data_IF_005627289746
#
_entry.id   IF_005627289746
#
_cell.length_a   1.000
_cell.length_b   1.000
_cell.length_c   1.000
_cell.angle_alpha   90.00
_cell.angle_beta   90.00
_cell.angle_gamma   90.00
#
_symmetry.space_group_name_H-M   'P 1'
#
loop_
_entity.id
_entity.type
_entity.pdbx_description
1 polymer ?
#
# COMPACT_ATOMS: atom_id res chain seq x y z
N UNK A 1 -14.52 18.49 28.84
CA UNK A 1 -14.75 19.11 27.93
C UNK A 1 -13.14 19.29 26.92
N UNK A 2 -12.52 19.23 27.34
CA UNK A 2 -10.97 19.03 26.73
C UNK A 2 -10.38 17.66 26.22
N UNK A 3 -11.47 16.67 27.17
CA UNK A 3 -11.12 15.20 25.97
C UNK A 3 -11.70 15.21 24.94
N UNK A 4 -12.75 16.02 24.77
CA UNK A 4 -13.88 15.16 22.90
C UNK A 4 -12.53 16.38 21.94
N UNK A 5 -11.76 17.12 22.29
CA UNK A 5 -11.39 18.18 21.30
C UNK A 5 -10.13 17.21 20.72
N UNK A 6 -9.27 16.25 21.67
CA UNK A 6 -8.22 15.36 21.00
C UNK A 6 -8.02 14.28 19.73
N UNK A 7 -9.42 13.66 20.61
CA UNK A 7 -9.81 12.74 19.36
C UNK A 7 -10.05 12.86 17.86
N UNK A 8 -10.12 14.61 17.55
CA UNK A 8 -10.37 15.15 16.08
C UNK A 8 -8.77 15.46 15.66
N UNK A 9 -7.73 15.14 16.24
CA UNK A 9 -6.34 15.70 15.90
C UNK A 9 -5.66 15.13 14.90
N UNK A 10 -5.76 13.25 14.86
CA UNK A 10 -5.45 12.49 14.09
C UNK A 10 -6.13 10.93 13.76
N UNK A 11 -6.72 10.74 12.57
CA UNK A 11 -7.37 9.55 11.66
C UNK A 11 -6.93 8.13 12.72
N UNK A 12 -5.91 8.13 13.43
CA UNK A 12 -5.42 7.11 13.64
C UNK A 12 -5.86 6.72 14.99
N UNK A 13 -6.76 7.79 16.19
CA UNK A 13 -6.54 7.92 16.88
C UNK A 13 -8.10 7.12 17.40
N UNK A 14 -8.83 6.99 16.19
CA UNK A 14 -10.32 6.48 16.54
C UNK A 14 -10.13 4.50 15.93
N UNK A 15 -8.98 4.44 15.31
CA UNK A 15 -8.94 2.75 15.39
C UNK A 15 -8.23 2.65 16.52
N UNK A 16 -7.53 2.89 16.93
CA UNK A 16 -6.58 2.48 18.71
C UNK A 16 -8.06 2.22 19.37
N UNK A 17 -9.13 2.79 19.42
CA UNK A 17 -9.97 2.49 20.45
C UNK A 17 -10.10 2.76 21.97
N UNK A 18 -9.09 4.39 22.39
CA UNK A 18 -8.65 4.62 23.90
C UNK A 18 -7.89 3.44 24.68
N UNK A 19 -7.44 2.54 23.86
CA UNK A 19 -6.46 1.55 24.44
C UNK A 19 -5.15 1.88 24.60
N UNK A 20 -4.11 1.67 25.66
CA UNK A 20 -3.31 2.05 26.02
C UNK A 20 -2.10 2.56 25.96
N UNK A 21 -1.79 2.93 24.64
CA UNK A 21 -1.06 3.99 23.57
C UNK A 21 -1.75 5.38 23.63
N UNK A 22 -2.76 5.65 23.81
CA UNK A 22 -3.38 7.13 23.78
C UNK A 22 -3.41 7.38 25.16
N UNK A 23 -3.08 6.60 26.22
CA UNK A 23 -3.45 7.49 27.62
C UNK A 23 -1.61 7.83 27.99
N UNK A 24 -0.91 6.95 27.26
CA UNK A 24 0.72 7.11 27.79
C UNK A 24 0.97 8.15 26.64
N UNK A 25 0.53 8.50 25.50
CA UNK A 25 0.87 9.72 24.86
C UNK A 25 -0.10 11.16 25.50
N UNK A 26 -1.39 10.67 26.24
CA UNK A 26 -2.16 12.01 26.58
C UNK A 26 -1.87 12.92 28.03
N UNK A 27 -0.58 11.45 29.23
CA UNK A 27 0.28 11.42 30.30
C UNK A 27 1.69 12.46 30.34
N UNK A 28 1.72 13.58 29.37
CA UNK A 28 2.50 14.43 29.27
C UNK A 28 4.05 13.69 29.23
N UNK A 29 4.08 12.35 28.75
CA UNK A 29 5.29 11.35 28.13
C UNK A 29 5.68 12.11 26.72
N UNK A 30 4.53 12.56 25.85
CA UNK A 30 4.47 13.22 24.25
C UNK A 30 5.42 14.22 23.85
N UNK A 31 6.05 14.86 24.83
CA UNK A 31 7.09 15.61 24.72
C UNK A 31 8.44 15.08 24.14
N UNK A 32 8.77 14.09 24.39
CA UNK A 32 10.07 12.96 23.71
C UNK A 32 9.29 11.64 23.33
N UNK A 33 9.95 11.98 21.76
CA UNK A 33 9.53 11.21 20.77
C UNK A 33 9.88 9.83 20.91
N UNK A 34 10.81 9.64 21.60
CA UNK A 34 11.88 8.58 21.59
C UNK A 34 11.05 7.56 22.30
N UNK A 35 10.33 8.07 23.59
CA UNK A 35 8.88 7.44 23.90
C UNK A 35 7.85 6.55 23.22
N UNK A 36 7.61 7.39 22.17
CA UNK A 36 6.79 7.14 21.41
C UNK A 36 7.01 6.27 19.86
N UNK A 37 7.86 5.92 20.11
CA UNK A 37 8.49 5.27 18.74
C UNK A 37 8.24 3.55 18.99
N UNK A 38 8.05 2.90 20.35
CA UNK A 38 7.98 1.62 20.54
C UNK A 38 6.31 1.52 19.97
N UNK A 39 5.40 2.45 19.44
CA UNK A 39 4.00 2.36 19.26
C UNK A 39 3.84 2.99 17.98
N UNK A 40 4.76 3.17 17.02
CA UNK A 40 4.22 3.61 15.77
C UNK A 40 4.52 2.18 14.41
N UNK A 41 4.99 1.10 14.96
CA UNK A 41 4.35 -0.31 14.58
C UNK A 41 2.76 -0.66 14.17
N UNK A 42 2.00 0.25 15.22
CA UNK A 42 0.60 0.28 15.22
C UNK A 42 0.04 1.14 14.69
N UNK A 43 0.79 2.29 14.24
CA UNK A 43 0.32 3.73 13.58
C UNK A 43 0.33 3.36 12.30
N UNK A 44 1.79 2.74 11.62
CA UNK A 44 2.17 2.88 10.03
C UNK A 44 2.10 1.73 9.46
N UNK A 45 2.08 1.14 8.56
CA UNK A 45 2.15 -0.24 8.29
C UNK A 45 3.48 -1.08 8.21
N UNK A 46 4.68 -0.34 8.01
CA UNK A 46 5.71 -0.51 8.46
C UNK A 46 6.86 0.36 8.83
N UNK A 47 6.21 1.16 9.20
CA UNK A 47 7.51 2.28 10.31
C UNK A 47 7.26 1.75 11.78
N UNK A 48 8.85 1.16 11.83
CA UNK A 48 9.12 0.61 13.46
C UNK A 48 9.37 1.57 14.32
N UNK A 49 10.83 2.45 13.65
CA UNK A 49 11.18 3.35 14.27
C UNK A 49 12.00 4.34 13.53
N UNK A 50 12.13 5.55 14.35
CA UNK A 50 12.84 7.01 13.37
C UNK A 50 14.29 6.85 13.71
N UNK A 51 15.22 7.45 12.79
CA UNK A 51 16.74 7.61 13.18
C UNK A 51 16.96 9.03 13.13
N UNK A 52 17.20 9.92 14.13
CA UNK A 52 17.49 11.63 14.87
C UNK A 52 18.37 11.85 14.84
N UNK A 53 18.83 12.77 14.30
CA UNK A 53 20.21 13.61 14.47
C UNK A 53 20.38 13.50 15.76
N UNK A 54 21.65 13.64 16.02
CA UNK A 54 22.47 13.59 17.15
C UNK A 54 23.20 15.25 17.79
N UNK A 55 23.12 15.25 18.98
CA UNK A 55 23.64 16.79 19.25
C UNK A 55 25.03 16.46 19.72
N UNK A 56 25.72 17.51 20.49
CA UNK A 56 27.05 17.87 20.32
C UNK A 56 27.68 16.27 21.41
N UNK A 57 26.28 16.01 22.67
CA UNK A 57 26.64 15.33 23.21
C UNK A 57 26.52 13.66 22.85
N UNK A 58 26.29 13.32 21.68
CA UNK A 58 25.46 12.48 21.02
C UNK A 58 24.16 12.01 21.71
N UNK A 59 23.38 12.70 22.25
CA UNK A 59 22.12 12.34 22.45
C UNK A 59 21.06 12.42 21.09
N UNK A 60 20.02 12.23 21.06
CA UNK A 60 19.34 11.58 20.21
C UNK A 60 18.26 13.22 19.84
N UNK A 61 18.35 13.80 19.11
CA UNK A 61 17.14 15.43 19.33
C UNK A 61 16.00 14.96 19.09
N UNK A 62 14.82 15.55 18.27
CA UNK A 62 14.18 15.55 18.01
C UNK A 62 13.20 15.59 16.70
N UNK A 63 14.46 16.27 15.83
CA UNK A 63 14.71 16.38 14.16
C UNK A 63 15.10 14.67 14.02
N UNK A 64 13.95 14.21 13.15
CA UNK A 64 14.09 12.74 12.79
C UNK A 64 14.48 13.19 11.06
N UNK A 65 15.40 12.18 10.44
CA UNK A 65 16.37 12.06 9.51
C UNK A 65 15.93 10.97 8.55
N UNK A 66 15.24 10.09 8.78
CA UNK A 66 15.13 8.57 8.22
C UNK A 66 14.03 7.99 9.03
N UNK A 67 13.42 6.56 8.54
CA UNK A 67 13.18 5.53 9.27
C UNK A 67 13.81 4.40 9.35
N UNK A 68 12.89 3.28 10.15
CA UNK A 68 13.18 2.13 9.59
C UNK A 68 12.05 1.32 9.39
N UNK A 69 12.41 0.07 9.04
CA UNK A 69 11.52 -0.92 8.81
C UNK A 69 11.38 -2.34 9.99
N UNK A 70 10.48 -2.94 9.94
CA UNK A 70 10.17 -3.89 10.79
C UNK A 70 11.27 -5.07 10.38
N UNK A 71 11.64 -5.24 8.84
CA UNK A 71 13.44 -5.68 8.53
C UNK A 71 14.46 -5.03 8.58
N UNK A 72 14.71 -4.05 9.58
CA UNK A 72 15.27 -2.85 9.67
C UNK A 72 16.26 -2.83 8.13
N UNK A 73 15.23 -2.21 7.55
CA UNK A 73 15.44 -1.32 6.35
C UNK A 73 15.67 -0.09 6.38
N UNK A 74 16.67 0.54 6.14
CA UNK A 74 16.74 2.05 6.53
C UNK A 74 16.07 2.95 5.45
N UNK A 75 15.63 3.64 5.41
CA UNK A 75 15.34 5.00 4.44
C UNK A 75 15.78 6.50 5.14
N UNK A 76 16.44 6.98 4.15
CA UNK A 76 16.47 8.41 4.30
C UNK A 76 15.72 9.64 3.65
N UNK A 77 15.14 10.16 4.70
CA UNK A 77 14.29 11.24 3.88
C UNK A 77 15.66 12.60 3.27
N UNK A 78 15.07 13.06 2.26
CA UNK A 78 15.01 13.99 1.40
C UNK A 78 15.27 15.42 2.36
N UNK A 79 14.59 15.85 3.25
CA UNK A 79 13.93 16.10 4.31
C UNK A 79 14.45 15.90 5.37
N UNK A 80 14.37 16.82 6.91
CA UNK A 80 14.22 16.72 8.14
C UNK A 80 12.76 16.84 8.64
N UNK A 81 12.51 15.61 9.66
CA UNK A 81 11.05 16.15 10.63
C UNK A 81 11.19 16.60 11.89
N UNK A 82 10.48 17.19 12.06
CA UNK A 82 10.92 17.78 13.45
C UNK A 82 9.16 17.38 14.33
N UNK A 83 9.91 16.70 15.20
CA UNK A 83 8.27 15.65 16.12
C UNK A 83 8.66 16.33 17.19
N UNK A 84 8.11 17.34 17.13
CA UNK A 84 7.37 18.85 18.15
C UNK A 84 6.07 18.73 18.26
N UNK A 85 5.45 19.40 19.50
CA UNK A 85 3.88 19.55 19.99
C UNK A 85 2.86 18.59 20.19
N UNK A 86 2.06 18.23 20.20
CA UNK A 86 1.03 17.51 20.78
C UNK A 86 1.24 15.96 19.58
N UNK A 87 1.55 15.11 20.43
CA UNK A 87 1.60 13.96 19.29
C UNK A 87 0.71 13.70 18.57
N UNK A 88 -0.31 13.74 18.43
CA UNK A 88 -1.86 13.86 17.09
C UNK A 88 -1.09 14.49 16.35
N UNK A 89 -0.52 15.28 16.53
CA UNK A 89 -0.32 16.70 15.03
C UNK A 89 1.09 16.21 14.37
N UNK A 90 2.07 15.71 15.07
CA UNK A 90 3.28 15.28 14.26
C UNK A 90 3.28 14.23 14.10
N UNK A 91 2.75 13.28 14.61
CA UNK A 91 2.12 11.80 14.33
C UNK A 91 1.61 12.06 11.89
N UNK A 92 0.41 13.20 12.83
CA UNK A 92 -0.10 13.36 11.36
C UNK A 92 0.87 13.84 10.32
N UNK A 93 1.42 15.02 10.64
CA UNK A 93 2.58 15.68 9.86
C UNK A 93 3.89 14.51 9.56
N UNK A 94 3.85 13.41 10.29
CA UNK A 94 4.83 12.55 9.98
C UNK A 94 4.27 11.72 8.97
N UNK A 95 2.90 11.43 8.70
CA UNK A 95 2.31 10.81 7.92
C UNK A 95 2.82 11.47 6.47
N UNK A 96 2.39 12.81 6.59
CA UNK A 96 2.68 13.52 5.25
C UNK A 96 3.87 13.72 4.57
N UNK A 97 4.87 13.95 5.66
CA UNK A 97 6.14 13.98 5.27
C UNK A 97 7.05 12.88 4.70
N UNK A 98 6.60 11.68 5.19
CA UNK A 98 7.08 10.26 4.51
C UNK A 98 6.12 10.13 2.68
N UNK A 99 5.26 10.37 2.95
CA UNK A 99 4.31 10.52 1.71
C UNK A 99 5.30 11.46 0.79
N UNK A 100 5.38 12.39 0.76
CA UNK A 100 6.31 13.33 -0.01
C UNK A 100 7.83 13.04 -0.15
N UNK A 101 8.19 12.47 1.66
CA UNK A 101 9.64 11.99 0.92
C UNK A 101 10.00 10.75 0.13
N UNK A 102 9.15 9.69 0.11
CA UNK A 102 8.51 8.84 -0.58
C UNK A 102 8.68 9.09 -2.00
N UNK A 103 7.53 9.96 -2.31
CA UNK A 103 7.27 10.40 -3.93
C UNK A 103 8.48 10.95 -4.55
N UNK A 104 8.85 12.05 -3.42
CA UNK A 104 10.38 12.73 -4.07
C UNK A 104 11.59 11.47 -4.40
N UNK A 105 11.81 10.45 -3.50
CA UNK A 105 12.49 9.70 -3.82
C UNK A 105 12.05 8.56 -5.00
N UNK A 106 10.84 8.10 -5.25
CA UNK A 106 10.65 7.55 -6.34
C UNK A 106 10.84 8.03 -7.40
N UNK A 107 10.60 9.71 -8.17
CA UNK A 107 11.44 10.03 -8.85
C UNK A 107 12.49 9.90 -9.14
N UNK A 108 13.35 10.23 -8.02
CA UNK A 108 15.48 10.08 -8.01
C UNK A 108 15.41 8.54 -8.58
N UNK A 109 14.30 7.51 -8.01
CA UNK A 109 14.81 6.17 -8.33
C UNK A 109 14.12 5.62 -9.40
N UNK A 110 13.32 6.58 -10.38
CA UNK A 110 13.05 5.73 -11.94
C UNK A 110 13.91 6.87 -12.80
N UNK A 111 14.32 7.86 -12.83
CA UNK A 111 15.68 8.66 -12.95
C UNK A 111 16.73 7.95 -12.94
N UNK A 112 17.32 7.26 -12.07
CA UNK A 112 18.47 6.46 -11.83
C UNK A 112 18.42 5.21 -12.67
N UNK A 113 16.87 4.28 -13.20
CA UNK A 113 16.75 3.48 -13.52
C UNK A 113 18.00 2.70 -14.72
N UNK A 114 18.28 3.61 -15.58
CA UNK A 114 19.17 3.19 -16.47
C UNK A 114 20.72 3.68 -16.57
N UNK A 115 20.92 4.26 -15.22
CA UNK A 115 22.68 4.05 -14.96
C UNK A 115 23.11 2.99 -14.72
N UNK A 116 22.31 1.96 -13.98
CA UNK A 116 22.99 0.62 -13.71
C UNK A 116 21.81 -0.51 -14.78
N UNK A 117 22.70 -1.94 -14.79
CA UNK A 117 22.15 -3.05 -14.94
C UNK A 117 21.06 -3.46 -13.77
N UNK A 118 19.48 -3.41 -13.82
CA UNK A 118 18.56 -4.19 -13.27
C UNK A 118 19.72 -4.87 -11.98
N UNK A 119 20.00 -5.92 -11.88
CA UNK A 119 20.57 -6.47 -10.94
C UNK A 119 21.23 -6.14 -10.21
N UNK A 120 22.16 -5.02 -10.13
CA UNK A 120 22.43 -4.24 -9.55
C UNK A 120 22.15 -2.90 -9.23
N UNK A 121 21.11 -2.07 -9.81
CA UNK A 121 20.54 -0.82 -9.56
C UNK A 121 19.33 -1.54 -7.95
N UNK A 122 18.92 -2.61 -8.02
CA UNK A 122 17.83 -3.31 -7.18
C UNK A 122 18.72 -3.07 -5.67
N UNK A 123 19.85 -3.07 -5.63
CA UNK A 123 20.69 -2.64 -4.08
C UNK A 123 20.66 -1.23 -3.88
N UNK A 124 20.59 -0.28 -4.70
CA UNK A 124 20.71 1.05 -4.12
C UNK A 124 19.56 1.85 -3.38
N UNK A 125 18.44 0.90 -3.31
CA UNK A 125 16.76 1.82 -3.52
C UNK A 125 16.86 0.61 -2.59
N UNK A 126 15.63 0.81 -1.20
CA UNK A 126 14.76 0.09 -0.49
C UNK A 126 13.81 -0.87 -1.67
N UNK A 127 13.37 -1.69 -0.81
CA UNK A 127 12.59 -2.47 -1.30
C UNK A 127 11.28 -2.30 -2.63
N UNK A 128 10.55 -1.35 -1.72
CA UNK A 128 9.23 -0.92 -2.09
C UNK A 128 9.48 -0.13 -3.08
N UNK A 129 10.74 1.18 -3.63
CA UNK A 129 11.15 1.22 -4.47
C UNK A 129 11.41 0.85 -5.66
N UNK A 130 12.50 -0.36 -5.96
CA UNK A 130 13.15 -0.91 -6.65
C UNK A 130 11.81 -1.47 -7.01
N UNK A 131 10.88 -2.26 -6.37
CA UNK A 131 9.78 -3.13 -6.96
C UNK A 131 8.63 -2.70 -7.51
N UNK A 132 8.33 -0.88 -7.34
CA UNK A 132 7.67 0.01 -7.94
C UNK A 132 8.35 0.00 -9.05
N UNK A 133 9.23 0.68 -9.31
CA UNK A 133 9.97 0.90 -10.23
C UNK A 133 9.92 -0.31 -11.72
N UNK A 134 10.33 -1.09 -11.28
CA UNK A 134 10.17 -2.62 -11.84
C UNK A 134 8.92 -2.55 -12.14
N UNK A 135 8.25 -2.37 -12.04
CA UNK A 135 6.77 -2.27 -12.69
C UNK A 135 6.32 -1.29 -13.54
N UNK A 136 7.17 -0.11 -13.71
CA UNK A 136 7.05 0.67 -14.28
C UNK A 136 7.47 0.50 -15.73
N UNK A 137 8.83 0.52 -15.42
CA UNK A 137 9.73 -0.48 -16.35
C UNK A 137 8.98 -1.59 -17.90
N UNK A 138 8.69 -2.73 -16.63
CA UNK A 138 8.07 -3.71 -17.06
C UNK A 138 6.70 -3.53 -17.78
N UNK A 139 5.92 -2.39 -17.63
CA UNK A 139 4.84 -2.14 -18.00
C UNK A 139 5.02 -1.03 -19.66
N UNK A 140 6.14 -0.43 -19.46
CA UNK A 140 6.78 0.38 -20.54
C UNK A 140 7.63 -0.51 -21.62
N UNK A 141 7.90 -1.62 -21.26
CA UNK A 141 8.69 -2.81 -22.38
C UNK A 141 7.93 -3.39 -22.67
N UNK A 142 6.53 -3.54 -22.38
CA UNK A 142 5.83 -4.31 -23.20
C UNK A 142 4.73 -3.42 -23.58
N UNK A 143 4.56 -2.02 -23.58
CA UNK A 143 3.76 -1.42 -24.90
C UNK A 143 4.67 -1.19 -25.66
N UNK A 144 5.86 -0.94 -25.10
CA UNK A 144 7.08 -0.97 -26.56
C UNK A 144 6.93 -1.55 -27.20
N UNK A 145 6.87 -3.25 -26.67
CA UNK A 145 6.96 -4.40 -27.70
C UNK A 145 5.53 -4.09 -28.66
N UNK A 146 4.79 -3.93 -27.87
CA UNK A 146 3.28 -3.45 -28.39
C UNK A 146 3.51 -2.77 -30.21
N UNK A 147 3.91 -1.29 -29.81
CA UNK A 147 4.39 -0.71 -30.95
C UNK A 147 5.47 -1.45 -32.09
N UNK A 148 6.37 -1.85 -31.18
CA UNK A 148 7.14 -2.56 -32.12
C UNK A 148 6.45 -3.79 -32.74
N UNK A 149 5.70 -4.30 -32.72
CA UNK A 149 4.43 -5.18 -33.30
C UNK A 149 3.75 -4.64 -34.27
N UNK A 150 3.21 -3.16 -33.85
CA UNK A 150 2.37 -2.73 -34.83
C UNK A 150 3.86 -1.98 -36.15
N UNK A 151 5.03 -1.29 -35.86
CA UNK A 151 5.78 -1.43 -37.00
C UNK A 151 6.37 -2.41 -37.57
N UNK A 152 5.76 -3.47 -37.54
CA UNK A 152 6.01 -4.95 -38.67
C UNK A 152 7.13 -5.96 -37.73
N UNK A 153 7.36 -5.75 -36.38
CA UNK A 153 8.55 -6.76 -35.57
C UNK A 153 7.98 -7.78 -34.97
N UNK A 154 7.35 -8.90 -36.05
CA UNK A 154 6.63 -10.38 -34.84
C UNK A 154 7.39 -10.83 -33.96
N UNK A 155 8.62 -10.14 -33.52
CA UNK A 155 9.24 -11.12 -32.65
C UNK A 155 9.50 -10.31 -31.43
N UNK A 156 9.14 -8.77 -31.37
CA UNK A 156 9.33 -8.28 -29.89
C UNK A 156 8.51 -8.61 -28.83
N UNK A 157 7.52 -9.00 -28.85
CA UNK A 157 7.64 -9.84 -27.23
C UNK A 157 8.47 -10.77 -27.57
N UNK A 158 8.52 -11.95 -28.02
CA UNK A 158 9.40 -12.95 -27.79
C UNK A 158 10.47 -12.69 -27.27
N UNK A 159 11.61 -11.53 -28.17
CA UNK A 159 12.60 -10.88 -27.51
C UNK A 159 12.56 -9.93 -26.37
N UNK A 160 11.60 -9.95 -25.78
CA UNK A 160 11.08 -9.23 -24.79
C UNK A 160 11.33 -10.48 -23.69
N UNK A 161 10.62 -11.50 -23.95
CA UNK A 161 10.84 -12.33 -22.99
C UNK A 161 11.86 -13.51 -22.68
N UNK A 162 13.09 -13.24 -23.78
CA UNK A 162 14.41 -13.37 -23.62
C UNK A 162 14.79 -12.82 -22.63
N UNK A 163 15.11 -11.36 -22.92
CA UNK A 163 15.17 -10.59 -21.98
C UNK A 163 14.94 -10.89 -20.20
N UNK A 164 13.62 -10.63 -20.05
CA UNK A 164 13.28 -11.32 -18.99
C UNK A 164 13.68 -12.39 -18.10
N UNK A 165 13.58 -13.39 -18.76
CA UNK A 165 14.33 -14.83 -18.92
C UNK A 165 15.63 -14.61 -18.72
N UNK A 166 16.65 -13.68 -18.93
CA UNK A 166 17.72 -13.87 -18.63
C UNK A 166 18.31 -13.01 -17.04
N UNK A 167 17.08 -11.96 -16.92
CA UNK A 167 16.99 -11.37 -15.58
C UNK A 167 16.84 -12.39 -14.40
N UNK A 168 15.95 -13.21 -14.75
CA UNK A 168 15.43 -14.40 -13.97
C UNK A 168 16.62 -15.11 -13.53
N UNK A 169 17.96 -15.70 -14.57
CA UNK A 169 18.18 -15.97 -14.30
C UNK A 169 19.94 -15.31 -13.55
N UNK A 170 19.99 -14.46 -13.60
CA UNK A 170 20.98 -13.20 -12.93
C UNK A 170 20.42 -13.18 -11.18
N UNK A 171 19.38 -12.84 -10.77
CA UNK A 171 18.36 -13.23 -9.97
C UNK A 171 18.72 -14.73 -9.12
N UNK A 172 18.71 -15.48 -10.31
CA UNK A 172 19.12 -16.86 -9.31
C UNK A 172 20.00 -17.42 -8.73
N UNK A 173 21.11 -16.60 -9.78
CA UNK A 173 22.58 -16.66 -9.54
C UNK A 173 22.72 -15.61 -7.83
N UNK A 174 22.34 -14.90 -7.80
CA UNK A 174 23.10 -13.49 -7.05
C UNK A 174 22.13 -14.38 -5.66
N UNK A 175 21.16 -15.24 -6.05
CA UNK A 175 20.25 -15.93 -4.64
C UNK A 175 21.17 -17.07 -4.43
N UNK A 176 22.22 -17.34 -5.14
CA UNK A 176 22.84 -18.89 -4.87
C UNK A 176 24.02 -17.88 -3.80
N UNK A 177 24.35 -16.90 -4.64
CA UNK A 177 25.63 -15.63 -3.62
C UNK A 177 25.46 -16.02 -2.64
N UNK A 178 26.37 -15.25 -1.67
CA UNK A 178 26.67 -14.54 -0.68
C UNK A 178 25.68 -12.80 -0.70
N UNK A 179 24.51 -13.38 0.34
CA UNK A 179 23.93 -11.88 0.37
C UNK A 179 23.37 -11.29 1.52
N UNK A 180 22.70 -10.37 2.25
CA UNK A 180 22.35 -10.08 3.40
C UNK A 180 20.89 -10.67 3.46
N UNK A 181 19.77 -10.78 4.76
CA UNK A 181 18.76 -11.50 4.52
C UNK A 181 17.64 -10.34 4.40
N UNK A 182 17.75 -9.06 4.14
CA UNK A 182 17.21 -7.86 3.71
C UNK A 182 17.02 -8.33 2.14
N UNK A 183 18.77 -8.41 1.60
CA UNK A 183 18.53 -8.58 -0.15
C UNK A 183 18.00 -9.64 -0.46
N UNK A 184 18.45 -10.89 0.24
CA UNK A 184 17.94 -12.16 -0.09
C UNK A 184 16.28 -12.30 -0.46
N UNK A 185 15.60 -11.85 0.76
CA UNK A 185 14.42 -11.10 0.67
C UNK A 185 14.05 -10.33 -0.38
N UNK A 186 14.35 -9.54 -0.87
CA UNK A 186 14.24 -8.15 -1.82
C UNK A 186 14.13 -9.22 -2.93
N UNK A 187 15.28 -9.61 -3.13
CA UNK A 187 15.41 -10.50 -4.82
C UNK A 187 14.08 -11.38 -4.67
N UNK A 188 13.90 -12.31 -3.73
CA UNK A 188 12.77 -13.72 -4.05
C UNK A 188 11.47 -12.84 -4.26
N UNK A 189 11.54 -11.42 -3.52
CA UNK A 189 10.25 -10.75 -3.89
C UNK A 189 9.98 -10.30 -5.27
N UNK A 190 11.16 -9.87 -6.12
CA UNK A 190 11.47 -9.26 -7.64
C UNK A 190 11.72 -10.30 -8.46
N UNK A 191 11.97 -11.53 -8.24
CA UNK A 191 11.95 -12.98 -8.64
C UNK A 191 10.52 -13.38 -8.73
N UNK A 192 9.79 -13.20 -7.98
CA UNK A 192 8.00 -13.53 -7.90
C UNK A 192 7.46 -12.45 -8.68
N UNK A 193 7.97 -11.63 -8.51
CA UNK A 193 7.05 -10.87 -9.68
C UNK A 193 7.16 -10.86 -11.05
N UNK A 194 8.25 -10.95 -11.36
CA UNK A 194 8.79 -11.51 -12.72
C UNK A 194 8.48 -12.54 -13.33
N UNK A 195 8.64 -13.56 -12.44
CA UNK A 195 8.15 -14.71 -13.13
C UNK A 195 6.55 -14.86 -13.45
N UNK A 196 5.81 -13.73 -12.80
CA UNK A 196 4.49 -13.65 -13.07
C UNK A 196 4.32 -12.59 -14.26
N UNK A 197 5.47 -11.81 -14.45
CA UNK A 197 5.35 -10.90 -15.42
C UNK A 197 5.56 -11.76 -16.57
N UNK A 198 6.69 -12.59 -16.87
CA UNK A 198 7.07 -13.51 -17.68
C UNK A 198 5.51 -14.61 -18.46
N UNK A 199 5.22 -14.99 -17.39
CA UNK A 199 4.10 -15.53 -17.28
C UNK A 199 2.97 -15.06 -18.06
N UNK A 200 2.75 -13.86 -18.09
CA UNK A 200 1.77 -12.96 -18.79
C UNK A 200 2.28 -12.86 -20.52
N UNK A 201 3.40 -12.02 -20.29
CA UNK A 201 4.20 -12.24 -21.66
C UNK A 201 4.12 -13.48 -22.38
N UNK A 202 4.03 -14.37 -21.95
CA UNK A 202 4.22 -15.92 -22.69
C UNK A 202 2.41 -16.01 -23.15
N UNK A 203 1.52 -15.53 -22.36
CA UNK A 203 0.12 -15.80 -22.32
C UNK A 203 -0.16 -14.95 -23.62
N UNK A 204 0.07 -13.53 -23.93
CA UNK A 204 0.39 -12.91 -24.49
C UNK A 204 0.82 -13.36 -26.40
N UNK A 205 1.79 -13.71 -26.19
CA UNK A 205 2.35 -14.57 -27.45
C UNK A 205 1.75 -15.87 -27.75
N UNK A 206 1.22 -16.97 -26.78
CA UNK A 206 0.77 -17.54 -27.07
C UNK A 206 -0.75 -17.66 -27.08
N UNK A 207 -1.85 -15.97 -27.34
CA UNK A 207 -2.86 -15.79 -27.43
C UNK A 207 -2.79 -15.29 -28.90
N UNK A 208 -0.89 -14.60 -29.61
CA UNK A 208 -1.16 -13.86 -30.67
C UNK A 208 -1.53 -12.24 -30.13
N UNK A 209 -1.34 -11.91 -29.09
CA UNK A 209 -1.67 -10.73 -28.92
C UNK A 209 -0.89 -9.52 -29.92
N UNK A 210 -2.24 -8.75 -30.83
CA UNK A 210 -1.77 -8.18 -32.03
C UNK A 210 -1.62 -6.14 -31.28
N UNK A 211 -2.11 -6.05 -30.31
CA UNK A 211 -2.64 -4.85 -29.79
C UNK A 211 -2.50 -4.69 -27.58
N UNK A 212 -1.82 -3.43 -27.41
CA UNK A 212 -2.39 -3.38 -26.24
C UNK A 212 -3.86 -3.26 -25.45
N UNK A 213 -4.87 -3.10 -26.50
CA UNK A 213 -6.22 -3.45 -26.14
C UNK A 213 -6.24 -4.58 -25.59
N UNK A 214 -5.50 -5.50 -26.12
CA UNK A 214 -6.18 -6.93 -25.53
C UNK A 214 -6.40 -7.02 -24.29
N UNK A 215 -7.80 -7.76 -23.71
CA UNK A 215 -7.95 -8.09 -22.31
C UNK A 215 -7.02 -8.43 -21.53
N UNK A 216 -6.30 -9.87 -21.97
CA UNK A 216 -5.22 -10.54 -20.91
C UNK A 216 -3.93 -8.76 -20.69
N UNK A 217 -4.16 -8.06 -21.45
CA UNK A 217 -2.94 -7.42 -21.21
C UNK A 217 -3.80 -6.15 -20.08
N UNK A 218 -4.74 -5.93 -20.46
CA UNK A 218 -5.74 -5.21 -19.96
C UNK A 218 -6.56 -5.11 -18.58
N UNK A 219 -6.45 -6.73 -18.24
CA UNK A 219 -6.71 -7.12 -16.95
C UNK A 219 -5.32 -7.06 -16.03
N UNK A 220 -4.18 -6.67 -16.14
CA UNK A 220 -2.89 -6.72 -15.56
C UNK A 220 -2.86 -5.16 -14.58
N UNK A 221 -2.35 -5.41 -13.73
CA UNK A 221 -2.64 -3.96 -12.82
C UNK A 221 -1.01 -3.70 -13.50
N UNK A 222 -1.16 -2.68 -13.93
CA UNK A 222 0.12 -1.34 -14.79
C UNK A 222 0.51 -0.33 -14.10
N UNK A 223 1.76 0.12 -13.90
CA UNK A 223 1.88 1.31 -13.72
C UNK A 223 3.04 2.10 -14.30
N UNK A 224 2.60 3.46 -14.10
CA UNK A 224 3.34 4.45 -15.01
C UNK A 224 3.50 5.87 -13.81
N UNK A 225 5.10 6.45 -14.37
CA UNK A 225 4.83 7.35 -13.92
C UNK A 225 4.23 8.89 -14.45
N UNK A 226 3.39 9.38 -13.75
CA UNK A 226 3.03 10.64 -14.52
C UNK A 226 3.22 12.13 -14.37
N UNK A 227 3.91 12.22 -15.50
CA UNK A 227 4.92 13.74 -15.57
C UNK A 227 4.02 15.29 -14.97
N UNK A 228 2.29 14.83 -14.82
CA UNK A 228 1.90 15.91 -14.57
C UNK A 228 1.69 15.62 -13.04
N UNK A 229 1.32 15.27 -12.62
CA UNK A 229 1.63 14.80 -11.35
C UNK A 229 2.77 14.85 -10.50
N UNK A 230 3.76 13.84 -10.81
CA UNK A 230 5.19 13.07 -10.13
C UNK A 230 4.75 12.35 -9.62
N UNK A 231 3.53 11.53 -9.78
CA UNK A 231 3.59 10.51 -8.82
C UNK A 231 3.12 9.22 -10.35
N UNK A 232 3.61 7.80 -9.20
CA UNK A 232 3.03 6.81 -10.14
C UNK A 232 1.29 6.65 -10.31
N UNK A 233 0.86 6.66 -11.51
CA UNK A 233 -0.28 6.38 -11.85
C UNK A 233 -0.79 4.74 -11.84
N UNK A 234 -1.67 4.43 -11.39
CA UNK A 234 -2.01 3.03 -11.44
C UNK A 234 -3.40 2.78 -12.20
N UNK A 235 -3.26 1.61 -13.03
CA UNK A 235 -4.50 1.20 -13.82
C UNK A 235 -4.40 -0.11 -13.94
N UNK A 236 -5.66 -0.50 -14.03
CA UNK A 236 -6.06 -2.03 -14.22
C UNK A 236 -7.87 -1.96 -15.20
N UNK A 237 -7.91 -2.72 -15.93
CA UNK A 237 -9.05 -2.21 -16.29
C UNK A 237 -9.10 -0.93 -16.74
N UNK A 238 -10.53 -0.60 -16.12
CA UNK A 238 -10.59 1.06 -16.37
C UNK A 238 -10.75 1.68 -15.13
N UNK A 239 -10.22 0.79 -14.02
CA UNK A 239 -9.85 1.55 -12.79
C UNK A 239 -8.48 2.19 -13.08
N UNK A 240 -8.43 3.32 -12.31
CA UNK A 240 -7.07 4.76 -12.92
C UNK A 240 -7.41 5.01 -10.83
N UNK A 241 -6.10 4.86 -10.30
CA UNK A 241 -6.03 5.67 -9.25
C UNK A 241 -4.16 5.88 -9.14
N UNK A 242 -4.00 6.96 -7.93
CA UNK A 242 -2.44 7.06 -7.93
C UNK A 242 -1.54 6.15 -6.41
N UNK A 243 -0.63 6.34 -6.40
CA UNK A 243 0.29 5.42 -5.37
C UNK A 243 0.15 5.78 -4.51
N UNK A 244 -0.20 5.70 -3.53
CA UNK A 244 -0.48 5.85 -1.81
C UNK A 244 0.55 6.30 -1.29
N UNK A 245 1.97 5.59 -1.62
CA UNK A 245 3.05 6.39 -0.70
C UNK A 245 2.83 5.69 0.45
N UNK A 246 2.18 4.89 1.07
CA UNK A 246 2.48 4.16 2.25
C UNK A 246 3.38 3.28 2.20
N UNK A 247 4.69 3.25 3.43
CA UNK A 247 5.99 2.63 3.36
C UNK A 247 5.52 1.03 3.72
N UNK A 248 5.63 0.29 2.80
CA UNK A 248 4.75 -0.94 3.29
C UNK A 248 6.58 -1.75 3.11
N UNK A 249 8.11 -1.50 3.55
CA UNK A 249 9.04 -1.69 3.24
C UNK A 249 8.97 -3.18 2.89
N UNK A 250 10.16 -4.09 3.30
CA UNK A 250 10.84 -5.29 2.24
C UNK A 250 9.89 -6.55 3.01
N UNK A 251 8.31 -6.50 3.10
CA UNK A 251 7.35 -7.06 3.51
C UNK A 251 7.17 -8.72 2.62
N UNK A 252 8.05 -8.94 1.76
CA UNK A 252 7.78 -9.66 0.38
C UNK A 252 5.93 -9.58 -0.13
N UNK A 253 6.03 -10.61 -1.24
CA UNK A 253 5.23 -10.61 -2.06
C UNK A 253 4.06 -12.01 -1.95
N UNK A 254 3.12 -11.40 -2.05
CA UNK A 254 1.87 -12.85 -2.06
C UNK A 254 2.50 -13.40 -3.49
N UNK A 255 2.37 -15.02 -3.87
CA UNK A 255 2.64 -15.76 -4.94
C UNK A 255 1.00 -15.36 -6.47
N UNK A 256 1.62 -14.72 -6.97
CA UNK A 256 0.75 -14.08 -8.14
C UNK A 256 -0.03 -15.62 -8.92
N UNK A 257 -1.17 -15.47 -9.28
CA UNK A 257 -2.15 -16.39 -10.18
C UNK A 257 -3.08 -16.22 -10.46
N UNK A 258 -3.62 -17.02 -11.80
CA UNK A 258 -4.67 -16.36 -12.35
C UNK A 258 -5.96 -16.65 -11.47
N UNK A 259 -6.07 -16.80 -10.21
CA UNK A 259 -7.02 -16.31 -9.09
C UNK A 259 -6.87 -15.37 -8.65
N UNK A 260 -5.81 -14.89 -7.75
CA UNK A 260 -5.46 -13.74 -7.33
C UNK A 260 -5.82 -12.33 -8.63
N UNK A 261 -4.91 -12.24 -9.92
CA UNK A 261 -6.00 -11.50 -10.81
C UNK A 261 -7.00 -11.18 -10.98
N UNK A 262 -7.95 -12.51 -10.73
CA UNK A 262 -9.29 -12.41 -10.95
C UNK A 262 -9.98 -11.12 -10.04
N UNK A 263 -9.58 -11.50 -8.62
CA UNK A 263 -9.64 -10.67 -7.22
C UNK A 263 -9.14 -9.65 -7.70
N UNK A 264 -8.33 -9.11 -8.06
CA UNK A 264 -7.72 -7.80 -7.88
C UNK A 264 -8.61 -6.76 -9.17
N UNK A 265 -9.27 -7.69 -10.23
CA UNK A 265 -9.95 -7.14 -11.12
C UNK A 265 -11.12 -6.72 -10.54
N UNK A 266 -11.60 -7.67 -9.82
CA UNK A 266 -13.22 -7.82 -9.42
C UNK A 266 -12.91 -6.61 -7.89
N UNK A 267 -12.22 -6.74 -6.92
CA UNK A 267 -11.83 -5.57 -6.14
C UNK A 267 -11.47 -3.79 -6.54
N UNK A 268 -10.89 -3.70 -7.89
CA UNK A 268 -10.85 -2.28 -8.46
C UNK A 268 -12.02 -2.12 -8.88
N UNK A 269 -12.74 -3.28 -9.38
CA UNK A 269 -13.74 -2.68 -10.19
C UNK A 269 -15.13 -2.07 -9.07
N UNK A 270 -15.09 -3.18 -8.47
CA UNK A 270 -15.77 -2.35 -6.86
C UNK A 270 -15.50 -0.82 -6.66
N UNK A 271 -14.31 -0.91 -6.31
CA UNK A 271 -13.54 0.18 -5.24
C UNK A 271 -14.33 1.61 -6.73
N UNK A 272 -13.90 1.33 -8.25
CA UNK A 272 -14.08 2.28 -9.24
C UNK A 272 -15.82 2.67 -9.06
N UNK A 273 -16.60 1.85 -8.38
CA UNK A 273 -17.98 2.12 -8.35
C UNK A 273 -18.12 2.56 -7.13
N UNK A 274 -17.06 3.26 -5.99
CA UNK A 274 -17.48 3.42 -4.53
C UNK A 274 -18.12 2.51 -3.60
N UNK A 275 -17.71 1.31 -3.82
CA UNK A 275 -18.47 -0.04 -3.77
C UNK A 275 -17.01 -0.67 -2.46
N UNK A 276 -17.34 -1.76 -1.82
CA UNK A 276 -16.54 -2.86 -0.90
C UNK A 276 -16.75 -3.78 -2.04
N UNK A 277 -15.69 -4.62 -1.53
CA UNK A 277 -15.29 -6.40 -1.78
C UNK A 277 -15.83 -6.65 -0.60
N UNK A 278 -16.51 -8.28 -1.25
CA UNK A 278 -16.67 -9.22 -0.40
C UNK A 278 -16.08 -10.57 -1.34
N UNK A 279 -14.51 -10.52 -1.25
CA UNK A 279 -14.32 -11.79 -1.26
C UNK A 279 -14.66 -13.14 -0.38
N UNK A 280 -14.98 -14.12 -1.00
CA UNK A 280 -15.67 -15.60 -0.34
C UNK A 280 -15.23 -16.53 -0.45
N UNK A 281 -15.01 -17.75 0.36
CA UNK A 281 -14.17 -18.73 0.00
C UNK A 281 -14.07 -19.22 1.34
N UNK A 282 -13.51 -20.98 1.13
CA UNK A 282 -13.06 -21.85 2.41
C UNK A 282 -11.88 -20.75 3.20
N UNK A 283 -11.70 -21.67 4.28
CA UNK A 283 -10.65 -21.34 5.10
C UNK A 283 -9.41 -21.22 4.20
N UNK A 284 -8.32 -20.35 4.87
CA UNK A 284 -7.01 -20.33 4.42
C UNK A 284 -6.57 -20.17 2.67
N UNK A 285 -7.64 -20.07 1.82
CA UNK A 285 -7.36 -19.68 0.78
C UNK A 285 -7.29 -18.29 0.12
N UNK A 286 -6.69 -17.03 0.98
CA UNK A 286 -5.71 -16.20 0.61
C UNK A 286 -6.81 -15.29 0.79
N UNK A 287 -7.84 -15.00 1.19
CA UNK A 287 -9.29 -13.90 1.19
C UNK A 287 -8.79 -12.65 1.82
N UNK A 288 -8.22 -12.87 2.91
CA UNK A 288 -7.48 -11.34 3.18
C UNK A 288 -6.31 -10.95 3.29
N UNK A 289 -5.37 -12.07 2.83
CA UNK A 289 -4.12 -12.10 2.53
C UNK A 289 -4.29 -10.98 0.75
N UNK A 290 -5.07 -11.50 0.12
CA UNK A 290 -5.19 -11.18 -1.38
C UNK A 290 -5.37 -9.56 -1.43
N UNK A 291 -6.73 -9.32 -0.49
CA UNK A 291 -7.13 -7.66 -0.59
C UNK A 291 -5.47 -6.91 0.56
N UNK A 292 -4.87 -7.84 1.69
CA UNK A 292 -3.81 -6.78 1.86
C UNK A 292 -3.19 -6.66 0.95
N UNK A 293 -2.71 -7.78 -0.36
CA UNK A 293 -1.65 -7.39 -0.62
C UNK A 293 -1.85 -6.62 -1.88
N UNK A 294 -3.31 -6.65 -2.41
CA UNK A 294 -3.48 -5.57 -3.23
C UNK A 294 -3.29 -4.26 -3.18
N UNK A 295 -4.02 -3.56 -1.39
CA UNK A 295 -3.75 -2.76 -0.92
C UNK A 295 -2.29 -2.09 -1.00
N UNK A 296 -1.42 -3.24 -0.67
CA UNK A 296 0.09 -2.78 -0.46
C UNK A 296 0.92 -2.62 -2.25
N UNK A 297 0.05 -3.20 -3.50
CA UNK A 297 0.25 -2.92 -4.61
C UNK A 297 0.11 -1.77 -5.32
N UNK A 298 -0.86 -0.91 -4.05
CA UNK A 298 -1.61 0.43 -4.62
C UNK A 298 -1.10 1.32 -3.56
N UNK A 299 0.18 1.21 -2.75
CA UNK A 299 0.50 1.62 -1.73
C UNK A 299 -0.38 2.34 -0.87
N UNK A 300 -0.98 1.43 -0.49
CA UNK A 300 -2.16 2.25 0.58
C UNK A 300 -2.25 0.73 1.79
N UNK A 301 -2.60 1.65 3.18
CA UNK A 301 -2.47 1.03 4.56
C UNK A 301 -4.29 0.07 4.73
N UNK A 302 -3.85 -1.47 5.02
CA UNK A 302 -4.96 -2.18 5.39
C UNK A 302 -5.22 -2.65 6.47
N UNK A 303 -5.79 -2.31 7.22
CA UNK A 303 -6.09 -2.34 8.68
C UNK A 303 -7.25 -3.79 8.27
N UNK A 304 -6.75 -4.59 8.97
CA UNK A 304 -7.10 -6.16 9.25
C UNK A 304 -8.21 -6.63 10.77
N UNK A 305 -9.23 -6.46 10.64
CA UNK A 305 -9.90 -6.67 11.95
C UNK A 305 -10.80 -8.24 11.85
N UNK A 306 -10.43 -8.74 12.73
CA UNK A 306 -10.99 -10.18 13.15
C UNK A 306 -12.62 -10.02 13.52
N UNK A 307 -13.57 -10.63 13.11
CA UNK A 307 -14.75 -10.23 13.80
C UNK A 307 -15.18 -10.94 14.58
N UNK A 308 -15.93 -10.96 15.63
CA UNK A 308 -16.66 -11.63 16.66
C UNK A 308 -17.90 -11.12 17.35
N UNK A 309 -18.87 -12.06 17.33
CA UNK A 309 -20.20 -11.89 18.17
C UNK A 309 -20.00 -10.70 19.42
N UNK A 310 -19.09 -10.49 19.70
CA UNK A 310 -18.77 -9.22 20.77
C UNK A 310 -18.50 -8.05 20.08
N UNK A 311 -18.57 -7.90 18.64
CA UNK A 311 -18.50 -6.26 17.97
C UNK A 311 -19.78 -5.59 18.11
N UNK A 312 -19.53 -4.33 18.56
CA UNK A 312 -20.96 -3.30 18.46
C UNK A 312 -20.82 -2.43 17.58
N UNK A 313 -21.73 -1.97 17.31
CA UNK A 313 -21.97 -1.20 16.07
C UNK A 313 -21.45 0.50 16.21
N UNK A 314 -21.35 0.56 17.93
CA UNK A 314 -20.44 1.82 18.53
C UNK A 314 -18.94 1.59 17.77
N UNK A 315 -18.26 0.64 18.05
CA UNK A 315 -17.09 0.38 18.01
C UNK A 315 -16.51 0.09 16.17
N UNK A 316 -17.42 -0.63 15.61
CA UNK A 316 -17.55 -0.41 14.00
C UNK A 316 -17.48 1.21 13.67
N UNK A 317 -18.41 2.05 14.00
CA UNK A 317 -18.77 3.34 13.74
C UNK A 317 -17.45 4.05 13.82
N UNK A 318 -16.32 3.79 15.04
CA UNK A 318 -15.57 4.42 15.28
C UNK A 318 -13.93 4.17 14.63
N UNK A 319 -14.15 2.81 14.42
CA UNK A 319 -13.28 2.33 13.09
C UNK A 319 -13.27 2.64 11.74
N UNK A 320 -14.76 2.83 11.36
CA UNK A 320 -15.16 3.35 10.20
C UNK A 320 -14.87 5.51 9.80
N UNK A 321 -15.30 5.84 11.38
CA UNK A 321 -14.01 7.24 11.37
C UNK A 321 -12.89 7.39 10.90
N UNK A 322 -12.45 6.41 11.68
CA UNK A 322 -11.19 6.49 11.40
C UNK A 322 -10.73 6.27 9.87
N UNK A 323 -11.29 4.92 9.53
CA UNK A 323 -10.59 4.76 8.20
C UNK A 323 -11.23 6.09 7.20
N UNK A 324 -12.80 6.60 7.36
CA UNK A 324 -12.65 7.67 6.23
C UNK A 324 -11.68 8.39 6.50
N UNK A 325 -11.74 9.02 7.55
CA UNK A 325 -10.62 10.22 7.40
C UNK A 325 -9.30 10.14 7.43
N UNK A 326 -8.61 8.86 7.45
CA UNK A 326 -7.24 8.24 7.11
C UNK A 326 -7.10 7.96 5.11
N UNK A 327 -8.58 7.65 5.07
CA UNK A 327 -7.96 7.04 3.65
C UNK A 327 -7.63 5.97 3.14
N UNK A 328 -7.90 5.17 4.69
CA UNK A 328 -7.03 3.73 4.78
C UNK A 328 -8.06 2.84 4.68
N UNK A 329 -7.82 1.10 4.41
CA UNK A 329 -8.93 0.45 3.79
C UNK A 329 -9.28 -0.53 5.40
N UNK A 330 -10.00 -0.75 5.03
CA UNK A 330 -10.53 -1.56 6.46
C UNK A 330 -11.25 -2.78 6.08
N UNK A 331 -10.31 -4.18 6.20
CA UNK A 331 -10.26 -5.59 5.88
C UNK A 331 -11.50 -6.38 6.97
N UNK A 332 -12.30 -6.45 7.30
CA UNK A 332 -13.04 -7.22 8.17
C UNK A 332 -13.39 -8.46 7.70
N UNK A 333 -12.24 -9.78 8.24
CA UNK A 333 -12.44 -11.07 8.18
C UNK A 333 -13.29 -11.29 9.26
N UNK A 334 -13.79 -12.66 8.80
CA UNK A 334 -15.26 -13.52 9.11
C UNK A 334 -16.30 -12.68 9.58
N UNK A 335 -16.27 -11.60 8.17
CA UNK A 335 -17.92 -10.88 8.81
C UNK A 335 -19.25 -11.28 9.36
N UNK A 336 -19.52 -13.12 8.77
CA UNK A 336 -20.39 -13.44 8.95
C UNK A 336 -20.15 -13.73 10.68
N UNK A 337 -19.57 -13.08 11.53
CA UNK A 337 -19.37 -14.07 12.85
C UNK A 337 -20.09 -12.57 13.67
N UNK A 338 -20.10 -11.79 13.39
CA UNK A 338 -21.11 -10.30 13.62
C UNK A 338 -22.18 -10.70 13.90
N UNK A 339 -22.73 -10.29 15.10
CA UNK A 339 -24.76 -10.65 15.24
C UNK A 339 -25.77 -9.77 14.18
N UNK A 340 -26.36 -10.69 13.50
CA UNK A 340 -27.15 -10.14 12.63
C UNK A 340 -28.40 -8.90 13.12
N UNK A 341 -28.48 -8.40 14.16
CA UNK A 341 -28.78 -7.20 15.11
C UNK A 341 -27.97 -6.28 14.91
N UNK A 342 -26.66 -6.04 14.58
CA UNK A 342 -25.52 -5.49 14.49
C UNK A 342 -25.30 -4.95 13.55
N UNK A 343 -25.41 -6.11 11.68
CA UNK A 343 -25.32 -6.34 10.59
C UNK A 343 -26.34 -5.25 9.89
N UNK A 344 -27.35 -4.57 10.27
CA UNK A 344 -28.35 -3.59 9.58
C UNK A 344 -27.92 -2.22 10.19
N UNK A 345 -27.09 -2.52 11.00
CA UNK A 345 -26.95 -0.52 11.60
C UNK A 345 -25.40 -0.75 11.23
N UNK A 346 -24.70 -1.54 10.93
CA UNK A 346 -23.20 -1.55 9.92
C UNK A 346 -23.14 -1.25 8.72
N UNK A 347 -24.49 -2.08 8.19
CA UNK A 347 -24.49 -1.66 6.44
C UNK A 347 -24.88 -0.25 6.50
N UNK A 348 -25.72 0.21 6.98
CA UNK A 348 -26.14 1.83 6.99
C UNK A 348 -24.86 2.78 7.33
N UNK A 349 -24.38 2.15 8.27
CA UNK A 349 -22.78 2.74 8.53
C UNK A 349 -22.06 2.80 6.96
N UNK A 350 -21.96 2.13 6.03
CA UNK A 350 -21.33 1.74 4.99
C UNK A 350 -21.61 2.75 3.84
N UNK A 351 -22.85 2.33 3.87
CA UNK A 351 -23.83 2.76 2.61
C UNK A 351 -23.81 4.44 3.17
N UNK A 352 -23.82 5.18 4.18
CA UNK A 352 -23.91 6.70 4.57
C UNK A 352 -22.39 6.93 4.00
N UNK A 353 -21.25 6.09 4.79
CA UNK A 353 -19.80 7.18 3.77
C UNK A 353 -19.64 6.24 1.95
N UNK A 354 -20.67 5.16 1.74
CA UNK A 354 -20.26 4.94 0.04
C UNK A 354 -21.22 6.33 -0.80
N UNK A 355 -22.48 6.57 -0.02
CA UNK A 355 -22.89 7.70 -0.59
C UNK A 355 -21.95 9.19 -0.61
N UNK A 356 -21.51 9.64 0.34
CA UNK A 356 -21.09 11.02 0.77
C UNK A 356 -19.89 10.59 -0.32
N UNK A 357 -18.96 9.94 -0.25
CA UNK A 357 -17.91 9.14 -0.95
C UNK A 357 -18.21 9.42 -2.74
N UNK A 358 -19.51 9.20 -3.29
CA UNK A 358 -19.82 8.84 -4.69
C UNK A 358 -20.16 10.22 -4.83
N UNK A 359 -21.27 11.22 -3.84
CA UNK A 359 -21.41 13.16 -3.98
C UNK A 359 -20.00 13.41 -3.86
N UNK A 360 -18.77 13.10 -3.94
CA UNK A 360 -17.17 13.69 -4.00
C UNK A 360 -16.75 14.63 -3.03
N UNK A 361 -17.97 14.56 -1.85
CA UNK A 361 -17.57 14.98 -0.31
C UNK A 361 -16.33 14.94 -0.07
N UNK A 362 -15.53 16.05 0.94
CA UNK A 362 -14.49 15.79 1.47
C UNK A 362 -14.67 16.06 2.85
N UNK A 363 -16.36 16.45 3.07
CA UNK A 363 -16.44 16.14 4.65
C UNK A 363 -17.93 15.62 4.81
N UNK A 364 -18.45 15.21 5.70
CA UNK A 364 -19.87 14.41 6.16
C UNK A 364 -20.50 14.34 7.49
N UNK A 365 -21.54 14.17 7.62
CA UNK A 365 -22.05 13.80 9.19
C UNK A 365 -22.07 12.11 8.80
N UNK A 366 -21.27 11.96 9.68
CA UNK A 366 -21.12 10.27 10.14
C UNK A 366 -21.53 10.02 11.67
N UNK A 367 -22.66 9.18 11.72
CA UNK A 367 -22.93 9.05 13.59
C UNK A 367 -23.26 10.19 14.65
N UNK A 368 -23.66 11.58 13.64
CA UNK A 368 -23.88 12.77 14.35
C UNK A 368 -22.90 13.61 14.23
N UNK A 369 -21.84 13.32 13.99
CA UNK A 369 -20.72 14.22 13.80
C UNK A 369 -19.91 14.53 12.08
N UNK A 370 -19.48 15.89 12.59
CA UNK A 370 -18.71 16.08 11.12
C UNK A 370 -17.36 15.53 10.78
N UNK A 371 -16.95 14.54 9.96
CA UNK A 371 -15.67 14.21 9.76
C UNK A 371 -15.30 14.60 8.77
N UNK A 372 -13.93 14.64 8.44
CA UNK A 372 -13.23 14.34 6.65
C UNK A 372 -13.27 12.75 6.30
N UNK A 373 -13.70 13.21 5.14
CA UNK A 373 -13.53 12.01 3.78
C UNK A 373 -12.64 12.18 3.17
N UNK A 374 -11.87 10.67 2.99
CA UNK A 374 -10.47 10.57 2.44
C UNK A 374 -11.52 9.35 1.18
N UNK A 375 -11.32 9.89 -0.25
CA UNK A 375 -11.39 9.24 -0.79
C UNK A 375 -11.13 7.60 -1.16
N UNK A 376 -9.60 7.90 -1.09
CA UNK A 376 -9.03 6.16 -1.06
C UNK A 376 -9.67 5.49 0.17
N UNK A 377 -10.76 5.70 0.73
CA UNK A 377 -11.45 5.07 1.88
C UNK A 377 -12.17 3.85 1.41
N UNK A 378 -11.70 2.15 1.68
CA UNK A 378 -12.52 1.36 1.11
C UNK A 378 -12.77 0.75 2.32
N UNK A 379 -13.99 -0.28 2.42
CA UNK A 379 -13.69 -1.40 2.98
C UNK A 379 -14.23 -2.57 2.54
N UNK A 380 -13.56 -3.35 3.00
CA UNK A 380 -13.64 -5.11 2.58
C UNK A 380 -14.18 -5.88 3.61
N UNK A 381 -14.53 -6.87 3.13
CA UNK A 381 -15.42 -7.91 3.88
C UNK A 381 -14.33 -9.62 3.38
N UNK A 382 -14.17 -10.20 4.61
CA UNK A 382 -14.50 -11.79 3.84
C UNK A 382 -15.44 -12.31 4.64
N UNK A 383 -15.82 -13.66 3.89
CA UNK A 383 -16.65 -14.44 4.37
C UNK A 383 -16.04 -16.06 3.92
N UNK A 384 -16.49 -16.97 4.84
CA UNK A 384 -16.42 -18.28 5.03
C UNK A 384 -17.72 -18.77 4.73
N UNK A 385 -18.16 -18.82 3.13
CA UNK A 385 -19.91 -19.88 3.06
C UNK A 385 -19.96 -20.87 3.89
#
# INVERSE_FOLDING_TARGET
RASLCRRYASPLSWLFGGQTPCRSWLSGKGSNPQLILKHLPKCFDNITTLEFNKDKDNNPTKTAIGMYSGENEYVSWPSTFNCEGPVETWLFGLTNHTHDSLKLRMQECVSAFDEKPRHEFIFDWCAMLAATVCKIVYTEDVNWSFEQLEEGNENALRDFNKKQIDILNKYAELVLGELSGNDRKKIITLMTLDVHARDVVIGLIDSKAETNQTFAWMSQLKFHMDDKTNTVRIEICDYVTYFGYEYIGNCGCLVVTPLTDRCYITLTQAMRLVLGGAPAGPAGTGKTETTKDLGRALGVMVYVFNCSDQMDYKSMGQIFKGLSQAGAWGCFDEFNRINVEVLSVVAQQIITIQKASKAGLTRFTFEGSDIALDKANAVFITMNP
#
